data_IF_419208366320
#
_entry.id   IF_419208366320
#
_cell.length_a   1.000
_cell.length_b   1.000
_cell.length_c   1.000
_cell.angle_alpha   90.00
_cell.angle_beta   90.00
_cell.angle_gamma   90.00
#
_symmetry.space_group_name_H-M   'P 1'
#
loop_
_entity.id
_entity.type
_entity.pdbx_description
1 polymer ?
#
# COMPACT_ATOMS: atom_id res chain seq x y z
N UNK A 1 27.69 -75.53 5.73
CA UNK A 1 27.57 -73.99 5.81
C UNK A 1 26.39 -73.36 4.84
N UNK A 2 25.45 -72.68 5.45
CA UNK A 2 24.58 -72.15 4.56
C UNK A 2 24.60 -70.40 4.59
N UNK A 3 25.22 -70.24 3.61
CA UNK A 3 25.24 -68.61 3.39
C UNK A 3 23.77 -68.02 3.42
N UNK A 4 23.67 -67.02 4.38
CA UNK A 4 22.38 -66.29 4.49
C UNK A 4 22.74 -64.58 3.62
N UNK A 5 22.56 -64.93 1.89
CA UNK A 5 21.97 -63.42 1.60
C UNK A 5 21.14 -62.37 2.29
N UNK A 6 21.70 -61.40 2.82
CA UNK A 6 20.81 -60.25 3.28
C UNK A 6 20.49 -59.53 1.64
N UNK A 7 19.52 -59.29 1.24
CA UNK A 7 19.02 -58.44 0.48
C UNK A 7 18.66 -57.52 0.96
N UNK A 8 19.09 -56.21 0.75
CA UNK A 8 18.91 -54.49 1.37
C UNK A 8 17.95 -53.87 -0.11
N UNK A 9 16.67 -53.79 0.57
CA UNK A 9 16.21 -53.10 -0.35
C UNK A 9 16.45 -51.63 0.21
N UNK A 10 16.77 -50.99 -0.77
CA UNK A 10 16.96 -49.47 -1.28
C UNK A 10 15.35 -48.81 -1.06
N UNK A 11 15.27 -48.13 -0.80
CA UNK A 11 13.48 -47.67 -0.22
C UNK A 11 14.23 -45.94 -1.11
N UNK A 12 14.35 -45.82 -2.51
CA UNK A 12 14.52 -45.02 -3.08
C UNK A 12 13.22 -43.88 -2.99
N UNK A 13 13.73 -42.61 -1.83
CA UNK A 13 11.92 -41.88 -1.78
C UNK A 13 12.35 -40.68 -2.57
N UNK A 14 11.67 -41.00 -3.33
CA UNK A 14 11.69 -40.07 -4.68
C UNK A 14 11.02 -38.82 -4.31
N UNK A 15 12.08 -37.49 -3.73
CA UNK A 15 11.62 -36.26 -3.58
C UNK A 15 11.15 -35.83 -5.09
N UNK A 16 10.04 -35.96 -5.35
CA UNK A 16 9.65 -34.97 -6.24
C UNK A 16 9.57 -33.55 -6.29
N UNK A 17 10.59 -32.63 -6.49
CA UNK A 17 10.47 -32.13 -6.86
C UNK A 17 9.63 -31.23 -7.55
N UNK A 18 8.78 -30.67 -7.33
CA UNK A 18 7.33 -30.10 -8.34
C UNK A 18 8.42 -28.67 -8.65
N UNK A 19 8.87 -29.03 -9.61
CA UNK A 19 9.27 -27.79 -10.43
C UNK A 19 8.31 -26.80 -10.77
N UNK A 20 7.43 -26.01 -10.41
CA UNK A 20 6.67 -24.85 -10.76
C UNK A 20 7.04 -24.67 -11.95
N UNK A 21 7.48 -24.85 -13.43
CA UNK A 21 6.83 -24.27 -14.53
C UNK A 21 6.42 -23.08 -14.30
N UNK A 22 6.58 -22.06 -13.78
CA UNK A 22 5.30 -20.81 -14.20
C UNK A 22 5.55 -20.63 -15.91
N UNK A 23 4.70 -21.12 -16.55
CA UNK A 23 4.78 -20.05 -17.36
C UNK A 23 4.80 -18.54 -17.62
N UNK A 24 5.67 -18.00 -17.95
CA UNK A 24 5.62 -16.64 -18.19
C UNK A 24 4.78 -16.10 -19.06
N UNK A 25 3.29 -15.71 -18.75
CA UNK A 25 2.63 -15.60 -19.56
C UNK A 25 2.15 -14.41 -19.15
N UNK A 26 2.05 -13.73 -20.46
CA UNK A 26 2.45 -12.04 -21.02
C UNK A 26 1.31 -11.37 -19.56
N UNK A 27 1.96 -10.59 -18.88
CA UNK A 27 1.61 -9.87 -17.81
C UNK A 27 0.61 -8.26 -18.73
N UNK A 28 -0.94 -8.60 -18.25
CA UNK A 28 -1.90 -7.62 -18.90
C UNK A 28 -1.20 -6.14 -18.51
N UNK A 29 -1.01 -5.79 -19.56
CA UNK A 29 -1.13 -3.82 -19.17
C UNK A 29 -2.38 -3.38 -19.07
N UNK A 30 -2.62 -2.82 -18.04
CA UNK A 30 -3.97 -2.28 -18.20
C UNK A 30 -3.67 -0.82 -18.51
N UNK A 31 -4.42 -0.69 -19.77
CA UNK A 31 -4.55 1.23 -20.36
C UNK A 31 -5.08 1.66 -18.85
N UNK A 32 -4.68 2.71 -18.63
CA UNK A 32 -4.30 3.53 -17.57
C UNK A 32 -5.73 4.04 -16.91
N UNK A 33 -6.68 4.74 -18.10
CA UNK A 33 -7.87 5.20 -17.75
C UNK A 33 -8.83 4.25 -17.34
N UNK A 34 -9.25 3.12 -17.66
CA UNK A 34 -10.15 2.09 -17.47
C UNK A 34 -9.93 1.11 -16.28
N UNK A 35 -8.67 1.44 -15.52
CA UNK A 35 -8.11 0.81 -14.65
C UNK A 35 -8.38 1.47 -12.89
N UNK A 36 -9.16 2.14 -12.94
CA UNK A 36 -9.40 3.07 -12.09
C UNK A 36 -11.29 2.95 -12.02
N UNK A 37 -11.38 2.86 -13.19
CA UNK A 37 -13.25 2.52 -13.42
C UNK A 37 -13.71 1.40 -11.80
N UNK A 38 -14.75 1.57 -11.57
CA UNK A 38 -15.13 0.87 -10.75
C UNK A 38 -15.99 0.33 -11.20
N UNK A 39 -15.16 -1.30 -10.84
CA UNK A 39 -15.91 -2.61 -11.93
C UNK A 39 -17.12 -2.76 -11.21
N UNK A 40 -18.02 -2.10 -11.81
CA UNK A 40 -19.52 -1.96 -11.75
C UNK A 40 -19.95 -3.93 -12.05
N UNK A 41 -20.83 -4.49 -11.03
CA UNK A 41 -21.50 -5.50 -11.16
C UNK A 41 -21.06 -6.85 -11.38
N UNK A 42 -19.63 -7.09 -10.96
CA UNK A 42 -18.75 -8.36 -11.54
C UNK A 42 -19.46 -9.43 -10.45
N UNK A 43 -20.76 -9.71 -10.81
CA UNK A 43 -20.87 -10.93 -9.85
C UNK A 43 -20.54 -12.12 -9.97
N UNK A 44 -19.77 -12.50 -10.84
CA UNK A 44 -18.91 -13.96 -11.32
C UNK A 44 -18.01 -13.73 -10.04
N UNK A 45 -17.14 -12.62 -9.18
CA UNK A 45 -16.53 -12.78 -8.26
C UNK A 45 -16.82 -12.74 -6.95
N UNK A 46 -18.72 -12.63 -6.87
CA UNK A 46 -18.92 -12.85 -5.63
C UNK A 46 -20.03 -14.21 -5.47
N UNK A 47 -19.30 -14.26 -4.18
CA UNK A 47 -20.28 -15.59 -3.50
C UNK A 47 -21.06 -15.26 -2.54
N UNK A 48 -22.32 -16.66 -2.37
CA UNK A 48 -22.98 -16.55 -1.01
C UNK A 48 -24.38 -15.35 -1.06
N UNK A 49 -25.01 -15.01 0.38
CA UNK A 49 -25.88 -14.56 0.36
C UNK A 49 -25.52 -12.66 0.58
N UNK A 50 -26.16 -11.84 0.50
CA UNK A 50 -25.47 -10.09 0.68
C UNK A 50 -25.48 -10.39 2.03
N UNK A 51 -24.05 -10.08 2.57
CA UNK A 51 -23.71 -9.68 3.58
C UNK A 51 -23.44 -8.23 4.12
N UNK A 52 -24.21 -8.13 4.96
CA UNK A 52 -24.69 -6.81 5.91
C UNK A 52 -23.53 -6.30 6.52
N UNK A 53 -22.94 -4.92 5.92
CA UNK A 53 -21.74 -4.63 6.91
C UNK A 53 -22.19 -3.52 8.32
N UNK A 54 -21.14 -4.09 8.77
CA UNK A 54 -21.35 -4.05 10.56
C UNK A 54 -19.72 -2.83 10.81
N UNK A 55 -19.25 -2.52 12.33
CA UNK A 55 -18.18 -2.55 12.84
C UNK A 55 -17.40 -3.69 12.57
N UNK A 56 -17.93 -4.90 13.12
CA UNK A 56 -16.43 -5.87 12.76
C UNK A 56 -16.59 -6.22 11.64
N UNK A 57 -17.17 -6.01 10.59
CA UNK A 57 -16.44 -6.57 9.02
C UNK A 57 -16.44 -5.46 8.26
N UNK A 58 -16.12 -4.43 8.71
CA UNK A 58 -15.92 -3.16 7.77
C UNK A 58 -14.96 -3.34 6.84
N UNK A 59 -13.54 -3.54 8.13
CA UNK A 59 -11.93 -3.59 7.02
C UNK A 59 -11.87 -5.16 5.99
N UNK A 60 -12.72 -5.85 6.46
CA UNK A 60 -12.70 -7.46 5.33
C UNK A 60 -13.34 -6.79 4.08
N UNK A 61 -14.36 -6.20 4.43
CA UNK A 61 -15.27 -5.72 3.44
C UNK A 61 -14.91 -4.72 2.19
N UNK A 62 -13.94 -3.71 3.04
CA UNK A 62 -13.34 -2.77 2.26
C UNK A 62 -11.75 -3.36 1.71
N UNK A 63 -11.51 -5.06 2.19
CA UNK A 63 -10.56 -5.19 1.29
C UNK A 63 -11.06 -6.44 0.56
N UNK A 64 -12.25 -6.90 0.83
CA UNK A 64 -12.85 -7.75 -0.36
C UNK A 64 -13.52 -6.92 -1.54
N UNK A 65 -13.97 -5.39 -1.33
CA UNK A 65 -13.56 -4.67 -2.74
C UNK A 65 -12.55 -4.45 -3.61
N UNK A 66 -11.46 -4.41 -2.51
CA UNK A 66 -10.03 -4.02 -3.56
C UNK A 66 -9.56 -5.35 -4.23
N UNK A 67 -10.28 -6.84 -3.85
CA UNK A 67 -10.00 -7.81 -4.18
C UNK A 67 -11.05 -8.02 -5.88
N UNK A 68 -11.95 -7.57 -5.51
CA UNK A 68 -13.15 -7.79 -6.86
C UNK A 68 -12.88 -6.79 -7.22
N UNK A 69 -12.38 -5.90 -7.19
CA UNK A 69 -12.16 -4.35 -8.06
C UNK A 69 -10.36 -4.70 -8.91
N UNK A 70 -9.54 -5.47 -8.39
CA UNK A 70 -8.70 -5.82 -8.99
C UNK A 70 -8.63 -6.99 -9.79
N UNK A 71 -9.30 -8.25 -9.35
CA UNK A 71 -9.97 -9.40 -10.18
C UNK A 71 -10.26 -8.78 -11.87
N UNK A 72 -11.00 -7.92 -11.77
CA UNK A 72 -11.66 -7.63 -12.90
C UNK A 72 -10.90 -6.72 -13.62
N UNK A 73 -9.65 -6.04 -13.13
CA UNK A 73 -8.59 -6.01 -14.11
C UNK A 73 -7.35 -6.86 -14.34
N UNK A 74 -7.56 -7.83 -14.22
CA UNK A 74 -6.78 -9.35 -14.32
C UNK A 74 -5.80 -9.44 -13.40
N UNK A 75 -5.75 -8.85 -12.62
CA UNK A 75 -4.85 -9.43 -11.67
C UNK A 75 -4.55 -10.73 -10.92
N UNK A 76 -5.78 -11.29 -11.28
CA UNK A 76 -5.98 -12.53 -10.43
C UNK A 76 -5.53 -13.78 -11.39
N UNK A 77 -4.36 -13.15 -13.11
CA UNK A 77 -4.40 -14.15 -14.05
C UNK A 77 -3.04 -13.84 -14.22
N UNK A 78 -2.45 -12.53 -13.16
CA UNK A 78 -1.01 -12.36 -13.60
C UNK A 78 -0.63 -11.16 -12.84
N UNK A 79 0.09 -10.27 -13.22
CA UNK A 79 0.48 -8.71 -12.97
C UNK A 79 -0.56 -7.70 -13.74
N UNK A 80 -1.60 -7.39 -12.90
CA UNK A 80 -2.27 -6.15 -13.44
C UNK A 80 -1.03 -4.48 -12.95
N UNK A 81 -0.60 -4.24 -14.68
CA UNK A 81 0.23 -3.02 -14.15
C UNK A 81 -0.67 -1.41 -14.81
N UNK A 82 -0.07 -0.26 -13.39
CA UNK A 82 -1.01 0.78 -13.72
C UNK A 82 0.39 1.62 -14.41
N UNK A 83 0.08 2.08 -15.59
CA UNK A 83 1.16 2.82 -16.16
C UNK A 83 1.27 4.34 -16.23
N UNK A 84 0.34 4.82 -15.10
CA UNK A 84 0.24 6.40 -15.08
C UNK A 84 0.09 6.30 -13.20
N UNK A 85 0.70 8.15 -12.53
CA UNK A 85 0.31 8.39 -11.68
C UNK A 85 -1.08 7.77 -11.09
N UNK A 86 -1.44 8.03 -9.78
CA UNK A 86 -2.78 8.07 -9.59
C UNK A 86 -3.55 9.06 -10.12
N UNK A 87 -4.73 8.48 -10.43
CA UNK A 87 -5.98 9.30 -11.00
C UNK A 87 -6.35 10.67 -9.87
N UNK A 88 -6.75 11.50 -10.86
CA UNK A 88 -7.19 13.31 -10.05
C UNK A 88 -8.47 12.93 -9.77
N UNK A 89 -9.13 14.01 -8.81
CA UNK A 89 -10.20 13.70 -8.07
C UNK A 89 -11.24 12.61 -8.03
N UNK A 90 -12.40 12.77 -7.89
CA UNK A 90 -13.07 11.95 -8.00
C UNK A 90 -13.29 10.43 -9.04
N UNK A 91 -12.11 10.95 -9.55
CA UNK A 91 -11.89 9.86 -10.97
C UNK A 91 -10.84 8.43 -9.92
N UNK A 92 -10.42 8.99 -9.40
CA UNK A 92 -9.74 7.88 -7.81
C UNK A 92 -10.43 7.04 -7.39
N UNK A 93 -9.84 5.78 -7.27
CA UNK A 93 -10.73 4.14 -6.39
C UNK A 93 -10.30 4.41 -5.18
N UNK A 94 -9.62 5.54 -4.71
CA UNK A 94 -9.37 5.77 -3.14
C UNK A 94 -9.34 7.23 -2.61
N UNK A 95 -9.29 7.71 -1.54
CA UNK A 95 -8.80 9.23 -1.21
C UNK A 95 -7.01 8.77 -0.64
N UNK A 96 -6.21 9.93 -0.60
CA UNK A 96 -4.60 10.02 -0.29
C UNK A 96 -4.16 9.41 -1.60
N UNK A 97 -4.43 9.15 -2.70
CA UNK A 97 -3.49 7.64 -3.61
C UNK A 97 -2.19 8.53 -3.25
N UNK A 98 -1.14 7.54 -3.42
CA UNK A 98 0.56 8.05 -3.90
C UNK A 98 0.62 8.49 -4.94
N UNK A 99 1.57 9.77 -5.12
CA UNK A 99 2.03 10.33 -6.45
C UNK A 99 3.26 10.15 -6.72
N UNK A 100 3.97 8.98 -5.39
CA UNK A 100 5.31 9.21 -5.78
C UNK A 100 5.82 7.37 -6.15
N UNK A 101 4.72 6.54 -6.46
CA UNK A 101 5.08 5.69 -7.35
C UNK A 101 4.04 5.11 -8.40
N UNK A 102 4.18 4.14 -9.36
CA UNK A 102 3.72 3.59 -9.88
C UNK A 102 2.96 1.95 -9.51
N UNK A 103 2.16 1.54 -9.50
CA UNK A 103 1.36 0.14 -9.07
C UNK A 103 1.49 -0.53 -10.01
N UNK A 104 1.70 -1.78 -9.68
CA UNK A 104 1.80 -3.33 -10.10
C UNK A 104 0.86 -4.33 -9.10
N UNK A 105 0.02 -5.21 -9.55
CA UNK A 105 -1.27 -5.73 -8.28
C UNK A 105 -1.08 -7.12 -8.93
N UNK A 106 -0.89 -8.35 -7.92
CA UNK A 106 -1.05 -9.26 -8.84
C UNK A 106 -2.30 -10.03 -7.19
N UNK A 107 -3.08 -10.94 -7.66
CA UNK A 107 -3.61 -11.58 -6.89
C UNK A 107 -3.65 -13.03 -7.24
N UNK A 108 -2.88 -14.15 -6.19
CA UNK A 108 -2.74 -14.92 -6.11
C UNK A 108 -2.74 -16.10 -5.00
N UNK A 109 -2.88 -17.37 -5.69
CA UNK A 109 -3.30 -18.59 -4.83
C UNK A 109 -2.32 -18.68 -3.31
N UNK A 110 -2.42 -18.72 -2.34
CA UNK A 110 -1.85 -19.47 -1.40
C UNK A 110 -1.41 -20.57 -1.51
N UNK A 111 -0.50 -21.34 -1.69
CA UNK A 111 -0.16 -22.88 -1.68
C UNK A 111 0.69 -23.26 -0.83
N UNK A 112 -0.07 -24.69 0.02
CA UNK A 112 0.98 -25.06 1.16
C UNK A 112 0.99 -24.30 2.02
N UNK A 113 0.09 -23.54 2.10
CA UNK A 113 1.18 -21.84 2.96
C UNK A 113 1.49 -20.99 3.02
N UNK A 114 1.98 -21.06 1.72
CA UNK A 114 3.53 -20.28 0.89
C UNK A 114 2.38 -19.52 -0.17
N UNK A 115 3.19 -18.37 -0.09
CA UNK A 115 3.26 -17.23 -1.33
C UNK A 115 4.52 -16.78 -1.88
N UNK A 116 4.72 -16.73 -3.28
CA UNK A 116 6.09 -16.51 -4.12
C UNK A 116 6.07 -15.85 -4.57
N UNK A 117 6.95 -14.78 -5.17
CA UNK A 117 7.33 -14.04 -5.93
C UNK A 117 8.30 -13.16 -5.95
N UNK A 118 8.40 -12.48 -7.42
CA UNK A 118 10.00 -12.11 -7.72
C UNK A 118 10.31 -10.34 -7.72
N UNK A 119 11.33 -9.53 -6.91
CA UNK A 119 12.20 -8.64 -7.52
C UNK A 119 12.70 -8.79 -8.29
N UNK A 120 12.75 -8.50 -9.61
CA UNK A 120 14.34 -8.72 -10.60
C UNK A 120 15.33 -7.81 -9.75
N UNK A 121 16.97 -8.88 -10.11
CA UNK A 121 17.84 -8.36 -9.57
C UNK A 121 18.17 -6.70 -10.88
N UNK A 122 17.32 -6.75 -11.38
CA UNK A 122 17.87 -5.63 -12.24
C UNK A 122 16.49 -4.50 -12.45
N UNK A 123 15.99 -4.39 -11.48
CA UNK A 123 15.42 -3.18 -10.88
C UNK A 123 16.31 -1.93 -10.89
N UNK A 124 15.95 -0.98 -11.26
CA UNK A 124 16.53 0.61 -11.10
C UNK A 124 16.21 1.50 -10.26
N UNK A 125 14.73 1.43 -9.86
CA UNK A 125 13.48 2.12 -9.09
C UNK A 125 13.76 1.69 -8.11
N UNK A 126 13.07 2.34 -7.05
CA UNK A 126 12.74 2.03 -5.65
C UNK A 126 11.33 0.76 -6.06
N UNK A 127 11.41 -0.29 -5.18
CA UNK A 127 10.57 -1.54 -5.77
C UNK A 127 10.32 -2.37 -4.16
N UNK A 128 8.73 -2.41 -3.56
CA UNK A 128 9.02 -3.06 -3.05
C UNK A 128 7.39 -4.01 -3.15
N UNK A 129 7.11 -5.43 -2.32
CA UNK A 129 6.23 -5.87 -2.52
C UNK A 129 5.70 -5.72 -1.10
N UNK A 130 3.96 -5.63 -1.01
CA UNK A 130 3.49 -5.58 0.00
C UNK A 130 2.42 -6.50 0.04
N UNK A 131 2.41 -7.12 0.56
CA UNK A 131 1.58 -8.83 0.82
C UNK A 131 0.36 -8.62 2.02
N UNK A 132 -1.06 -8.66 1.42
CA UNK A 132 -1.82 -8.60 2.27
C UNK A 132 -2.61 -10.07 1.85
N UNK A 133 -3.53 -10.73 3.18
CA UNK A 133 -4.29 -11.43 3.14
C UNK A 133 -5.45 -11.34 2.69
N UNK A 134 -6.52 -12.13 1.91
CA UNK A 134 -7.72 -11.91 2.00
C UNK A 134 -8.84 -11.31 3.29
N UNK A 135 -8.44 -11.11 4.18
CA UNK A 135 -8.98 -10.48 5.17
C UNK A 135 -8.50 -8.86 5.85
N UNK A 136 -7.36 -8.40 4.89
CA UNK A 136 -6.85 -7.27 5.26
C UNK A 136 -5.92 -6.84 6.40
N UNK A 137 -5.19 -8.12 6.61
CA UNK A 137 -3.87 -8.20 7.17
C UNK A 137 -2.46 -8.29 6.11
N UNK A 138 -1.38 -7.65 6.59
CA UNK A 138 -0.40 -7.12 6.19
C UNK A 138 0.99 -8.27 6.57
N UNK A 139 0.70 -9.33 6.15
CA UNK A 139 1.82 -10.73 6.20
C UNK A 139 3.32 -9.95 5.81
N UNK A 140 3.53 -9.40 4.93
CA UNK A 140 5.20 -9.65 4.74
C UNK A 140 5.09 -7.62 4.00
N UNK A 141 6.44 -7.11 3.96
CA UNK A 141 7.02 -6.49 3.18
C UNK A 141 8.68 -6.56 2.52
N UNK A 142 8.30 -6.62 1.24
CA UNK A 142 9.63 -6.93 0.70
C UNK A 142 9.69 -5.94 -0.37
N UNK A 143 11.24 -5.64 0.23
CA UNK A 143 12.04 -4.52 -0.93
C UNK A 143 13.57 -5.14 -1.44
N UNK A 144 13.96 -6.15 -0.99
CA UNK A 144 14.83 -6.87 -1.44
C UNK A 144 14.83 -7.74 -2.87
N UNK A 145 15.87 -8.15 -3.39
CA UNK A 145 15.73 -8.30 -4.78
C UNK A 145 15.98 -9.77 -4.67
N UNK A 146 15.30 -10.59 -5.76
CA UNK A 146 15.62 -11.85 -5.82
C UNK A 146 14.23 -12.75 -5.76
N UNK A 147 14.11 -14.19 -5.81
CA UNK A 147 12.85 -15.00 -5.58
C UNK A 147 12.96 -14.90 -3.98
N UNK A 148 11.45 -14.99 -3.52
CA UNK A 148 10.77 -14.75 -2.23
C UNK A 148 9.96 -15.93 -2.49
N UNK A 149 9.84 -16.45 -1.29
CA UNK A 149 8.62 -17.22 -0.69
C UNK A 149 8.51 -17.13 0.98
N UNK A 150 7.22 -16.64 0.69
CA UNK A 150 7.00 -16.10 2.33
C UNK A 150 5.72 -16.76 3.32
N UNK A 151 5.83 -17.50 4.19
CA UNK A 151 4.95 -18.47 4.65
C UNK A 151 3.53 -17.51 5.21
N UNK A 152 2.30 -18.21 5.44
CA UNK A 152 1.28 -17.54 5.66
C UNK A 152 0.72 -18.44 6.47
N UNK A 153 0.08 -17.35 7.16
CA UNK A 153 -0.84 -18.28 8.69
C UNK A 153 -2.16 -18.07 8.09
N UNK A 154 -2.61 -19.81 7.53
CA UNK A 154 -3.56 -20.43 7.06
C UNK A 154 -4.55 -20.33 8.37
N UNK A 155 -4.48 -20.45 9.11
CA UNK A 155 -5.37 -21.36 10.15
C UNK A 155 -7.60 -20.64 10.06
N UNK A 156 -7.03 -18.76 9.93
CA UNK A 156 -8.15 -18.51 9.31
C UNK A 156 -8.86 -19.00 8.32
N UNK A 157 -8.36 -19.83 7.21
CA UNK A 157 -8.69 -20.13 5.78
C UNK A 157 -8.33 -19.53 4.48
N UNK A 158 -6.77 -18.56 5.22
CA UNK A 158 -6.93 -17.73 4.27
C UNK A 158 -6.10 -18.76 2.81
N UNK A 159 -6.83 -18.38 1.28
CA UNK A 159 -6.25 -18.75 -0.02
C UNK A 159 -5.58 -18.21 -0.66
N UNK A 160 -6.37 -16.69 -0.05
CA UNK A 160 -5.74 -15.70 -1.63
C UNK A 160 -4.78 -14.52 -0.95
N UNK A 161 -4.04 -14.27 -2.06
CA UNK A 161 -3.08 -12.97 -1.47
C UNK A 161 -3.04 -12.39 -2.32
N UNK A 162 -2.81 -10.61 -1.62
CA UNK A 162 -3.18 -9.29 -2.99
C UNK A 162 -1.39 -9.23 -2.40
N UNK A 163 -0.82 -8.89 -3.85
CA UNK A 163 0.49 -8.13 -3.82
C UNK A 163 0.71 -7.21 -4.35
N UNK A 164 1.16 -5.83 -4.07
CA UNK A 164 1.20 -4.55 -4.08
C UNK A 164 2.68 -4.62 -4.37
N UNK A 165 2.63 -4.35 -5.60
CA UNK A 165 4.56 -4.06 -6.41
C UNK A 165 4.65 -2.47 -6.68
N UNK A 166 5.09 -1.72 -5.94
CA UNK A 166 5.38 -0.03 -5.77
C UNK A 166 6.49 -0.31 -6.38
N UNK A 167 6.64 0.63 -7.76
CA UNK A 167 7.38 1.06 -8.78
C UNK A 167 8.24 2.53 -8.34
N UNK A 168 8.94 2.78 -7.72
CA UNK A 168 9.24 4.47 -7.50
C UNK A 168 9.43 5.52 -8.77
N UNK A 169 9.30 6.79 -8.75
CA UNK A 169 9.45 7.76 -9.49
C UNK A 169 10.41 8.75 -9.61
N UNK A 170 11.61 8.22 -8.45
CA UNK A 170 13.16 9.15 -8.28
C UNK A 170 13.73 9.24 -9.44
N UNK A 171 13.32 8.86 -10.89
CA UNK A 171 14.03 8.40 -11.77
C UNK A 171 13.23 9.11 -13.25
N UNK A 172 11.65 9.10 -12.43
CA UNK A 172 10.71 10.10 -13.57
C UNK A 172 9.98 8.36 -13.88
N UNK A 173 9.30 8.78 -14.73
CA UNK A 173 7.95 7.98 -15.21
C UNK A 173 8.45 6.60 -15.92
N UNK A 174 9.15 7.16 -17.03
CA UNK A 174 9.97 6.43 -18.42
C UNK A 174 10.52 5.26 -17.35
N UNK A 175 11.89 5.42 -16.04
CA UNK A 175 12.52 4.64 -15.41
C UNK A 175 11.23 3.34 -14.99
N UNK A 176 10.06 4.20 -13.68
CA UNK A 176 9.23 3.32 -13.07
C UNK A 176 8.28 2.46 -14.39
N UNK A 177 7.85 2.79 -15.49
CA UNK A 177 7.40 2.02 -16.54
C UNK A 177 8.34 0.74 -17.28
N UNK A 178 9.81 1.13 -17.51
CA UNK A 178 10.76 0.36 -17.93
C UNK A 178 10.86 -0.62 -16.61
N UNK A 179 10.79 -0.40 -15.30
CA UNK A 179 11.09 -0.83 -13.85
C UNK A 179 9.46 -2.28 -14.11
N UNK A 180 8.51 -1.52 -13.96
CA UNK A 180 7.32 -2.71 -14.40
C UNK A 180 7.60 -3.90 -15.36
N UNK A 181 8.12 -3.35 -16.49
CA UNK A 181 8.28 -3.87 -17.84
C UNK A 181 9.47 -5.31 -16.93
N UNK A 182 10.13 -5.14 -16.35
CA UNK A 182 10.96 -6.05 -15.59
C UNK A 182 10.12 -6.87 -14.65
N UNK A 183 9.65 -6.69 -13.74
CA UNK A 183 8.87 -7.24 -13.21
C UNK A 183 8.24 -8.86 -13.87
N UNK A 184 8.08 -9.78 -12.84
CA UNK A 184 7.75 -11.40 -13.60
C UNK A 184 6.85 -11.81 -12.76
N UNK A 185 5.60 -12.78 -13.20
CA UNK A 185 4.83 -13.20 -12.85
C UNK A 185 5.70 -14.95 -12.16
N UNK A 186 6.64 -14.98 -11.77
CA UNK A 186 7.76 -15.71 -11.25
C UNK A 186 6.56 -16.24 -9.80
N UNK A 187 7.07 -17.97 -9.74
CA UNK A 187 5.65 -17.98 -8.56
C UNK A 187 4.49 -17.69 -8.01
N UNK A 188 3.71 -16.47 -8.60
CA UNK A 188 2.55 -16.46 -8.72
C UNK A 188 1.71 -17.39 -9.35
N UNK A 189 0.68 -17.63 -8.60
CA UNK A 189 -0.42 -19.36 -8.96
C UNK A 189 -1.90 -18.31 -9.01
N UNK A 190 -2.09 -18.50 -10.21
CA UNK A 190 -3.45 -17.56 -11.18
C UNK A 190 -4.69 -18.79 -10.47
N UNK A 191 -5.32 -17.37 -10.68
CA UNK A 191 -7.30 -18.16 -9.74
C UNK A 191 -7.79 -17.14 -9.09
N UNK A 192 -8.77 -17.35 -9.68
CA UNK A 192 -10.07 -16.36 -9.18
C UNK A 192 -10.22 -17.02 -7.40
N UNK A 193 -10.44 -15.49 -6.68
CA UNK A 193 -11.08 -15.46 -5.41
C UNK A 193 -12.66 -15.53 -5.43
N UNK A 194 -13.49 -16.15 -4.65
CA UNK A 194 -14.58 -15.95 -4.52
C UNK A 194 -14.67 -14.68 -3.19
N UNK A 195 -15.43 -13.58 -3.84
CA UNK A 195 -15.50 -12.64 -2.88
C UNK A 195 -16.31 -12.68 -2.37
N UNK A 196 -16.79 -12.96 -0.65
CA UNK A 196 -17.78 -12.84 0.36
C UNK A 196 -19.15 -11.56 -0.65
N UNK A 197 -19.90 -11.84 -0.71
CA UNK A 197 -20.67 -10.87 -1.26
C UNK A 197 -21.69 -9.82 -0.27
N UNK A 198 -20.73 -8.88 -0.32
CA UNK A 198 -20.52 -7.96 0.86
C UNK A 198 -22.13 -7.05 0.52
N UNK A 199 -22.91 -6.26 1.14
CA UNK A 199 -23.47 -4.81 0.75
C UNK A 199 -22.27 -3.65 -0.04
N UNK A 200 -21.79 -3.65 -0.84
CA UNK A 200 -20.77 -2.98 -1.40
C UNK A 200 -21.24 -1.18 -1.66
N UNK A 201 -22.61 -0.97 -1.31
CA UNK A 201 -22.73 0.73 -1.64
C UNK A 201 -22.79 0.84 0.26
N UNK A 202 -23.49 -0.41 0.90
CA UNK A 202 -23.42 0.14 2.82
C UNK A 202 -21.75 0.43 2.75
N UNK A 203 -20.56 -0.83 1.91
CA UNK A 203 -19.84 -0.22 2.64
C UNK A 203 -19.27 1.35 1.99
N UNK A 204 -19.35 1.63 0.60
CA UNK A 204 -18.85 3.05 0.68
C UNK A 204 -19.25 4.26 1.56
N UNK A 205 -20.87 3.84 1.67
CA UNK A 205 -21.55 5.04 2.67
C UNK A 205 -20.78 5.01 4.16
N UNK A 206 -20.64 3.37 4.88
CA UNK A 206 -19.57 3.53 6.28
C UNK A 206 -18.44 3.65 5.76
N UNK A 207 -17.91 3.94 4.73
CA UNK A 207 -16.51 4.78 4.44
C UNK A 207 -16.54 6.52 3.93
N UNK A 208 -17.83 6.62 3.76
CA UNK A 208 -17.43 8.02 4.08
C UNK A 208 -18.09 8.69 5.31
N UNK A 209 -19.35 7.87 6.25
CA UNK A 209 -18.68 8.19 7.87
C UNK A 209 -17.59 8.35 8.00
N UNK A 210 -16.67 7.24 8.10
CA UNK A 210 -15.57 7.18 9.01
C UNK A 210 -14.58 8.47 8.86
N UNK A 211 -14.29 8.69 7.37
CA UNK A 211 -14.10 9.12 6.84
C UNK A 211 -13.97 10.91 7.27
N UNK A 212 -15.30 10.98 7.33
CA UNK A 212 -16.04 12.40 8.29
C UNK A 212 -15.46 12.45 9.76
N UNK A 213 -15.33 11.18 10.67
CA UNK A 213 -14.39 10.96 11.87
C UNK A 213 -12.91 11.49 11.95
N UNK A 214 -12.15 11.60 10.72
CA UNK A 214 -11.06 12.23 10.61
C UNK A 214 -10.52 13.22 10.74
N UNK A 215 -9.45 13.64 12.21
CA UNK A 215 -8.74 14.77 12.43
C UNK A 215 -7.73 14.54 12.97
N UNK A 216 -6.49 14.62 11.78
CA UNK A 216 -5.15 14.66 11.95
C UNK A 216 -4.12 13.11 12.59
N UNK A 217 -4.66 12.61 12.13
CA UNK A 217 -3.88 11.24 12.78
C UNK A 217 -3.27 10.47 11.59
N UNK A 218 -2.35 10.33 12.46
CA UNK A 218 -1.36 9.21 11.57
C UNK A 218 -1.84 7.96 11.66
N UNK A 219 -1.38 6.88 10.37
CA UNK A 219 -2.03 5.75 10.09
C UNK A 219 -0.67 4.38 10.52
N UNK A 220 -0.47 3.98 11.62
CA UNK A 220 0.04 2.69 11.62
C UNK A 220 -0.44 1.43 11.42
N UNK A 221 -1.65 1.52 11.50
CA UNK A 221 -2.48 -0.21 11.85
C UNK A 221 -3.18 -0.51 10.64
N UNK A 222 -3.27 -0.14 9.23
CA UNK A 222 -4.15 -0.09 8.16
C UNK A 222 -3.82 -1.58 7.65
N UNK A 223 -2.92 -2.11 7.90
CA UNK A 223 -2.46 -3.67 8.11
C UNK A 223 -1.88 -4.32 8.84
N UNK A 224 -2.62 -4.69 10.29
CA UNK A 224 -1.77 -5.39 11.07
C UNK A 224 -2.01 -6.71 10.29
N UNK A 225 -0.67 -7.68 11.19
CA UNK A 225 -0.38 -8.97 11.04
C UNK A 225 -1.23 -9.91 10.84
N UNK A 226 -2.56 -9.91 11.73
CA UNK A 226 -3.12 -11.02 12.11
C UNK A 226 -4.64 -10.57 13.18
N UNK A 227 -5.85 -10.90 13.05
CA UNK A 227 -6.66 -10.44 13.87
C UNK A 227 -6.51 -10.43 15.04
N UNK A 228 -5.75 -10.85 15.86
CA UNK A 228 -5.35 -11.03 17.43
C UNK A 228 -4.22 -9.30 17.59
N UNK A 229 -3.73 -9.06 16.79
CA UNK A 229 -3.22 -7.58 16.78
C UNK A 229 -4.02 -6.48 16.48
N UNK A 230 -5.36 -7.00 15.87
CA UNK A 230 -6.60 -5.44 16.03
C UNK A 230 -6.89 -5.30 17.49
N UNK A 231 -5.81 -4.94 17.98
CA UNK A 231 -6.46 -3.92 19.32
C UNK A 231 -7.60 -3.02 19.96
N UNK A 232 -7.97 -2.24 18.37
CA UNK A 232 -8.81 -0.96 18.40
C UNK A 232 -9.47 -1.30 17.34
N UNK A 233 -10.91 -1.78 17.46
CA UNK A 233 -11.15 -2.19 15.59
C UNK A 233 -11.77 -0.56 15.01
N UNK A 234 -12.22 0.18 16.20
CA UNK A 234 -12.72 1.41 15.17
C UNK A 234 -11.21 2.25 14.49
N UNK A 235 -10.55 2.21 15.04
CA UNK A 235 -8.95 2.76 14.45
C UNK A 235 -8.76 1.64 13.12
N UNK A 236 -8.68 0.45 13.29
CA UNK A 236 -8.61 0.03 12.09
C UNK A 236 -9.35 0.23 10.86
N UNK A 237 -10.84 0.46 11.62
CA UNK A 237 -11.84 1.43 10.20
C UNK A 237 -11.72 2.03 9.63
N UNK A 238 -11.18 3.05 10.41
CA UNK A 238 -10.77 4.73 9.98
C UNK A 238 -10.22 4.91 8.81
N UNK A 239 -8.21 3.91 9.40
CA UNK A 239 -7.24 3.49 9.12
C UNK A 239 -7.68 2.63 6.99
N UNK A 240 -8.75 1.74 7.19
CA UNK A 240 -9.08 1.16 6.02
C UNK A 240 -9.76 2.42 4.95
N UNK A 241 -10.98 2.88 5.77
CA UNK A 241 -11.17 4.55 4.96
C UNK A 241 -10.37 5.52 4.53
N UNK A 242 -9.55 5.36 5.08
CA UNK A 242 -8.51 6.87 4.47
C UNK A 242 -8.13 6.25 3.75
N UNK A 243 -7.40 4.46 2.81
CA UNK A 243 -6.61 4.04 2.43
C UNK A 243 -6.08 2.47 2.74
N UNK A 244 -6.57 2.25 1.78
CA UNK A 244 -6.62 0.48 1.87
C UNK A 244 -5.42 0.72 0.78
N UNK A 245 -4.56 -0.31 1.12
CA UNK A 245 -2.71 -0.15 0.88
C UNK A 245 -1.66 0.52 1.75
N UNK A 246 -2.23 1.36 2.40
CA UNK A 246 -1.10 2.44 3.70
C UNK A 246 -0.15 1.39 4.10
N UNK A 247 -0.34 1.81 5.21
CA UNK A 247 1.00 1.60 6.27
C UNK A 247 1.13 0.32 6.83
N UNK A 248 2.05 -0.42 7.26
CA UNK A 248 1.76 -1.65 7.85
C UNK A 248 2.99 -1.40 8.91
N UNK A 249 2.96 -2.09 10.13
CA UNK A 249 3.91 -2.27 11.21
C UNK A 249 5.29 -2.87 11.13
N UNK A 250 5.53 -3.30 9.84
CA UNK A 250 7.21 -4.15 10.30
C UNK A 250 8.01 -2.95 9.55
N UNK A 251 8.75 -2.78 10.60
CA UNK A 251 9.70 -1.58 11.19
C UNK A 251 10.80 -1.70 10.15
N UNK A 252 11.47 -0.86 9.35
CA UNK A 252 12.63 -1.05 8.86
C UNK A 252 12.35 -0.92 7.21
N UNK A 253 11.80 -1.80 6.81
CA UNK A 253 10.80 -2.31 5.50
C UNK A 253 9.79 -1.64 4.80
N UNK A 254 8.56 -1.44 5.83
CA UNK A 254 7.29 -1.03 5.79
C UNK A 254 7.47 0.98 5.25
N UNK A 255 6.30 1.21 5.64
CA UNK A 255 5.93 2.48 5.31
C UNK A 255 4.59 3.31 6.71
N UNK A 256 4.95 4.24 7.04
CA UNK A 256 4.49 4.99 7.94
C UNK A 256 3.73 6.05 7.43
N UNK A 257 2.32 6.43 7.39
CA UNK A 257 1.70 7.91 6.81
C UNK A 257 1.43 8.38 8.25
N UNK A 258 1.26 10.00 7.62
CA UNK A 258 0.11 10.80 8.92
C UNK A 258 -0.35 11.56 8.15
N UNK A 259 -1.54 12.15 8.35
CA UNK A 259 -2.84 12.78 7.62
C UNK A 259 -2.79 13.84 8.75
N UNK A 260 -2.90 15.08 7.57
CA UNK A 260 -3.40 16.88 8.41
C UNK A 260 -5.20 17.00 8.36
N UNK A 261 -5.38 17.64 9.28
CA UNK A 261 -6.53 18.34 9.45
C UNK A 261 -6.55 19.38 8.25
N UNK A 262 -7.88 19.50 7.51
CA UNK A 262 -8.41 20.50 6.73
C UNK A 262 -7.75 21.70 7.14
N UNK A 263 -6.75 21.95 6.21
CA UNK A 263 -6.09 23.54 6.13
C UNK A 263 -6.51 24.72 5.62
N UNK A 264 -6.45 25.68 5.69
CA UNK A 264 -7.18 27.14 4.94
C UNK A 264 -6.09 27.45 3.38
N UNK A 265 -6.66 27.07 2.82
CA UNK A 265 -5.54 27.27 1.31
C UNK A 265 -5.68 28.91 0.83
N UNK A 266 -6.27 29.92 1.74
CA UNK A 266 -5.87 31.43 1.42
C UNK A 266 -5.00 32.08 2.54
N UNK A 267 -4.08 31.01 3.45
CA UNK A 267 -3.07 31.14 4.34
C UNK A 267 -1.61 30.57 3.97
N UNK A 268 -0.87 31.81 3.80
CA UNK A 268 0.08 30.73 4.19
C UNK A 268 0.89 30.03 5.36
N UNK A 269 0.90 28.71 4.77
CA UNK A 269 1.71 27.79 6.14
C UNK A 269 2.93 27.29 5.97
N UNK A 270 3.45 27.30 6.94
CA UNK A 270 5.37 26.46 7.00
C UNK A 270 5.49 25.87 7.80
N UNK A 271 5.77 24.79 7.49
CA UNK A 271 6.30 24.14 9.13
C UNK A 271 7.66 23.55 8.85
N UNK A 272 8.67 23.51 9.90
CA UNK A 272 10.44 22.82 9.69
C UNK A 272 10.59 21.39 10.93
N UNK A 273 11.05 20.53 10.09
CA UNK A 273 11.06 19.49 10.73
C UNK A 273 12.76 19.02 10.50
N UNK A 274 13.18 18.09 11.77
CA UNK A 274 14.30 17.47 11.12
C UNK A 274 14.32 16.44 9.84
N UNK A 275 14.90 17.02 8.51
CA UNK A 275 15.35 15.79 8.23
C UNK A 275 14.83 14.05 7.69
N UNK A 276 13.91 13.27 7.99
CA UNK A 276 13.69 12.65 7.96
C UNK A 276 14.96 10.89 7.58
N UNK A 277 15.36 10.48 8.39
CA UNK A 277 16.07 9.41 7.82
C UNK A 277 15.10 8.40 7.58
N UNK A 278 14.54 8.24 6.81
CA UNK A 278 14.12 7.29 5.94
C UNK A 278 14.31 6.66 4.87
N UNK A 279 14.67 4.92 4.86
CA UNK A 279 15.94 4.29 4.56
C UNK A 279 15.67 4.52 2.76
N UNK A 280 14.77 4.67 2.31
CA UNK A 280 14.41 4.51 0.99
C UNK A 280 13.94 6.29 0.22
N UNK A 281 12.68 6.61 1.01
CA UNK A 281 12.13 8.28 0.83
C UNK A 281 11.39 8.65 1.94
N UNK A 282 10.98 10.01 1.99
CA UNK A 282 10.19 10.51 2.64
C UNK A 282 9.51 11.39 1.42
N UNK A 283 8.09 11.90 1.36
CA UNK A 283 7.33 12.41 0.45
C UNK A 283 5.96 13.44 1.53
N UNK A 284 5.71 14.37 1.24
CA UNK A 284 4.76 15.24 2.02
C UNK A 284 3.57 15.42 0.32
N UNK A 285 2.38 14.71 0.27
CA UNK A 285 1.57 15.40 -0.47
C UNK A 285 0.36 15.73 -0.29
N UNK A 286 0.04 16.83 -0.79
CA UNK A 286 -1.50 17.97 -1.08
C UNK A 286 -2.62 17.06 -1.42
N UNK A 287 -3.70 17.20 -0.91
CA UNK A 287 -5.02 16.45 -1.56
C UNK A 287 -6.32 17.89 -1.23
N UNK A 288 -7.27 18.09 -1.98
CA UNK A 288 -8.25 18.95 -1.75
C UNK A 288 -8.95 18.48 -0.24
N UNK A 289 -10.03 19.24 -0.10
CA UNK A 289 -10.59 19.01 1.19
C UNK A 289 -11.48 17.59 0.98
N UNK A 290 -11.44 17.14 0.31
CA UNK A 290 -12.33 15.93 0.40
C UNK A 290 -11.07 14.42 -0.43
N UNK A 291 -9.67 14.87 0.14
CA UNK A 291 -8.92 13.90 0.15
C UNK A 291 -8.54 13.17 -0.97
N UNK A 292 -8.80 13.86 -2.06
CA UNK A 292 -8.32 13.79 -3.56
C UNK A 292 -7.05 14.55 -4.08
N UNK A 293 -6.15 13.75 -5.06
CA UNK A 293 -5.16 14.52 -5.46
C UNK A 293 -6.07 15.69 -6.29
N UNK A 294 -5.45 16.47 -6.52
CA UNK A 294 -5.89 18.31 -7.09
C UNK A 294 -6.06 17.57 -8.50
N UNK A 295 -6.96 18.48 -9.43
CA UNK A 295 -6.81 18.18 -10.68
C UNK A 295 -5.78 18.51 -11.37
N UNK A 296 -5.32 20.12 -10.95
CA UNK A 296 -3.86 20.78 -11.37
C UNK A 296 -3.13 19.72 -10.97
N UNK A 297 -2.54 19.55 -11.91
CA UNK A 297 -1.13 18.74 -11.99
C UNK A 297 0.70 19.41 -11.57
N UNK A 298 0.31 20.81 -11.10
CA UNK A 298 1.55 21.63 -10.85
C UNK A 298 0.90 21.29 -9.40
N UNK A 299 0.30 21.07 -8.64
CA UNK A 299 -0.21 20.75 -7.14
C UNK A 299 -0.13 19.35 -6.46
N UNK A 300 0.96 19.32 -5.78
CA UNK A 300 1.26 18.01 -5.84
C UNK A 300 1.97 17.46 -4.26
N UNK A 301 3.25 17.23 -4.38
CA UNK A 301 4.20 16.41 -3.31
C UNK A 301 5.89 17.21 -3.35
N UNK A 302 5.85 17.46 -2.53
CA UNK A 302 7.50 17.08 -2.05
C UNK A 302 8.17 16.22 -1.83
N UNK A 303 9.29 15.49 -2.40
CA UNK A 303 10.05 14.01 -1.64
C UNK A 303 11.32 14.64 -1.19
N UNK A 304 12.32 13.59 -0.55
CA UNK A 304 13.23 13.67 0.12
C UNK A 304 14.34 13.62 -1.11
N UNK A 305 14.00 13.13 -2.57
CA UNK A 305 14.69 13.06 -3.42
C UNK A 305 14.65 14.79 -3.94
N UNK A 306 13.78 15.28 -4.42
CA UNK A 306 13.86 16.80 -4.50
C UNK A 306 13.80 18.31 -3.67
N UNK A 307 13.40 17.76 -2.51
CA UNK A 307 13.36 19.06 -1.49
C UNK A 307 15.00 19.59 -0.76
N UNK A 308 15.00 20.97 -0.90
CA UNK A 308 15.53 21.51 -0.09
C UNK A 308 15.92 21.31 1.12
N UNK A 309 17.12 21.00 1.37
CA UNK A 309 17.49 20.73 3.07
C UNK A 309 18.25 22.10 3.58
N UNK A 310 17.77 22.01 4.85
CA UNK A 310 18.18 23.28 5.30
C UNK A 310 20.03 22.97 5.86
N UNK A 311 20.67 24.21 6.01
CA UNK A 311 21.84 24.13 6.63
C UNK A 311 21.95 23.49 8.25
N UNK A 312 21.15 23.31 8.79
CA UNK A 312 21.08 22.41 10.03
C UNK A 312 20.31 21.03 10.13
N UNK A 313 20.51 20.56 8.66
CA UNK A 313 19.60 19.45 8.48
C UNK A 313 18.20 19.15 8.55
N UNK A 314 17.00 20.13 8.58
CA UNK A 314 16.18 20.59 8.44
C UNK A 314 15.51 20.53 7.46
N UNK A 315 14.26 20.47 7.18
CA UNK A 315 13.51 21.09 5.92
C UNK A 315 12.44 21.40 6.34
N UNK A 316 12.16 22.74 5.64
CA UNK A 316 11.05 23.35 5.89
C UNK A 316 10.06 23.01 4.30
N UNK A 317 9.11 22.77 4.91
CA UNK A 317 8.15 22.68 4.00
C UNK A 317 6.98 23.48 4.06
N UNK A 318 6.13 24.45 2.61
CA UNK A 318 5.83 25.72 2.63
C UNK A 318 4.72 25.34 1.75
N UNK A 319 3.16 25.74 2.27
CA UNK A 319 2.18 25.57 1.63
C UNK A 319 1.47 27.13 1.05
N UNK A 320 0.94 27.18 0.12
CA UNK A 320 1.10 28.56 -0.18
C UNK A 320 1.60 29.97 -0.09
N UNK A 321 2.92 29.84 0.41
CA UNK A 321 3.59 31.13 0.87
C UNK A 321 4.64 31.66 -0.95
N UNK A 322 3.96 31.65 -2.02
CA UNK A 322 4.41 32.27 -2.96
C UNK A 322 5.96 31.00 -4.06
N UNK A 323 6.44 31.70 -4.62
CA UNK A 323 7.29 30.65 -5.64
C UNK A 323 9.02 30.86 -4.88
N UNK A 324 9.10 31.99 -3.92
CA UNK A 324 10.48 31.84 -3.40
C UNK A 324 10.39 30.68 -2.14
N UNK A 325 9.11 30.36 -1.53
CA UNK A 325 9.43 29.85 -0.25
C UNK A 325 9.76 27.93 -0.65
N UNK A 326 10.55 27.74 0.18
CA UNK A 326 11.03 26.34 0.16
C UNK A 326 10.07 24.95 0.18
N UNK A 327 10.07 24.58 -0.57
CA UNK A 327 9.91 23.03 -0.84
C UNK A 327 8.02 23.43 -1.01
N UNK A 328 7.55 24.73 -1.77
CA UNK A 328 6.00 25.24 -1.48
C UNK A 328 4.97 24.42 -2.37
N UNK A 329 4.39 23.89 -1.63
CA UNK A 329 3.26 23.09 -2.52
C UNK A 329 2.01 24.67 -2.38
N UNK A 330 1.61 24.77 -3.87
CA UNK A 330 0.82 26.04 -3.97
C UNK A 330 -0.71 24.94 -4.56
N UNK A 331 -1.56 25.48 -3.48
CA UNK A 331 -3.10 24.46 -3.76
C UNK A 331 -4.01 25.51 -4.51
N UNK A 332 -3.19 26.70 -5.13
CA UNK A 332 -4.02 27.48 -5.84
C UNK A 332 -5.03 28.37 -4.84
N UNK A 333 -5.14 28.78 -3.74
CA UNK A 333 -5.68 29.29 -2.94
C UNK A 333 -6.86 28.13 -2.22
N UNK A 334 -6.95 26.69 -2.50
CA UNK A 334 -7.96 25.72 -2.19
C UNK A 334 -7.45 25.28 -1.15
N UNK A 335 -8.84 25.16 -0.28
CA UNK A 335 -8.44 24.18 0.73
C UNK A 335 -7.68 22.81 0.76
N UNK A 336 -6.97 22.24 1.62
CA UNK A 336 -6.60 21.19 1.54
C UNK A 336 -5.94 20.67 3.33
N UNK A 337 -5.72 19.38 2.38
CA UNK A 337 -5.12 18.23 3.16
C UNK A 337 -4.11 17.91 3.18
N UNK A 338 -3.16 17.32 3.59
CA UNK A 338 -1.78 16.89 3.37
C UNK A 338 -1.53 15.52 4.11
N UNK A 339 -0.58 14.30 3.32
CA UNK A 339 -0.21 13.11 3.80
C UNK A 339 1.08 13.44 3.53
N UNK A 340 2.04 13.04 5.17
CA UNK A 340 3.14 12.40 5.15
C UNK A 340 3.52 11.07 5.02
N UNK A 341 4.56 10.71 4.35
CA UNK A 341 4.71 9.29 3.94
C UNK A 341 6.25 9.41 4.37
N UNK A 342 6.48 8.07 4.84
CA UNK A 342 7.99 7.48 5.23
C UNK A 342 7.95 6.04 4.35
N UNK A 343 9.16 6.05 3.18
CA UNK A 343 9.01 4.77 3.36
C UNK A 343 10.74 4.29 3.39
N UNK A 344 10.72 2.77 4.58
CA UNK A 344 11.80 2.46 4.82
C UNK A 344 11.44 3.10 6.45
N UNK A 345 10.83 2.86 7.26
CA UNK A 345 10.56 3.50 8.61
C UNK A 345 11.75 3.05 9.32
N UNK A 346 12.45 4.03 9.56
CA UNK A 346 13.62 4.34 10.84
C UNK A 346 13.04 4.17 12.44
N UNK A 347 14.09 3.30 13.58
CA UNK A 347 13.79 3.48 14.62
C UNK A 347 13.71 4.79 15.58
N UNK A 348 14.24 6.31 14.38
CA UNK A 348 14.59 7.51 14.26
C UNK A 348 12.72 8.15 14.55
N UNK A 349 12.59 7.98 12.76
CA UNK A 349 10.71 7.91 13.17
C UNK A 349 9.65 7.25 13.89
N UNK A 350 9.99 6.26 14.06
CA UNK A 350 9.02 4.94 15.44
C UNK A 350 9.08 5.70 16.39
N UNK A 351 10.20 6.10 16.91
CA UNK A 351 10.30 7.10 18.50
C UNK A 351 9.96 7.92 17.97
N UNK A 352 10.10 9.15 17.54
CA UNK A 352 9.44 10.75 16.96
C UNK A 352 7.74 10.72 17.70
N UNK A 353 7.62 9.27 17.03
CA UNK A 353 5.67 9.14 16.90
C UNK A 353 5.05 8.28 18.18
N UNK A 354 6.08 7.36 18.38
CA UNK A 354 6.08 6.78 19.78
C UNK A 354 5.76 7.75 20.76
N UNK A 355 6.43 8.97 20.78
CA UNK A 355 6.40 9.70 21.71
C UNK A 355 5.39 10.77 21.97
N UNK A 356 4.64 10.78 21.07
CA UNK A 356 3.36 11.82 20.45
C UNK A 356 2.06 10.96 20.60
N UNK A 357 2.57 9.56 20.80
CA UNK A 357 1.01 8.90 20.99
C UNK A 357 0.19 8.68 21.72
N UNK A 358 -0.99 9.61 21.70
CA UNK A 358 -2.44 8.51 22.60
C UNK A 358 -2.00 7.38 22.33
N UNK A 359 -2.56 6.06 22.64
CA UNK A 359 -2.27 4.91 22.18
C UNK A 359 -2.85 5.05 20.73
N UNK A 360 -1.87 4.40 20.07
CA UNK A 360 -2.19 4.01 18.39
C UNK A 360 -2.95 5.28 17.51
N UNK A 361 -2.69 6.47 18.44
CA UNK A 361 -3.16 8.01 17.36
C UNK A 361 -1.62 9.03 16.82
N UNK A 362 -1.07 8.81 16.16
CA UNK A 362 0.25 10.09 15.72
C UNK A 362 -0.76 11.00 15.39
N UNK A 363 -0.67 12.25 15.36
CA UNK A 363 -0.67 13.36 14.88
C UNK A 363 0.56 13.81 13.28
N UNK A 364 -0.22 13.87 12.42
CA UNK A 364 1.26 14.02 11.34
C UNK A 364 1.96 15.37 11.35
N UNK A 365 1.47 16.22 11.83
CA UNK A 365 2.17 17.38 12.67
C UNK A 365 3.28 17.24 13.27
N UNK A 366 2.94 16.34 14.42
CA UNK A 366 3.99 15.69 15.38
C UNK A 366 5.02 14.86 14.84
N UNK A 367 3.86 14.25 13.52
CA UNK A 367 5.31 13.06 12.93
C UNK A 367 6.84 13.68 12.78
N UNK A 368 6.74 14.87 12.26
CA UNK A 368 7.51 15.57 11.40
C UNK A 368 8.70 16.27 12.67
N UNK A 369 7.92 16.60 13.93
CA UNK A 369 8.57 17.65 14.44
C UNK A 369 8.97 17.05 16.01
N UNK A 370 10.13 16.84 16.26
CA UNK A 370 10.22 17.47 17.88
C UNK A 370 11.37 18.38 17.25
N UNK A 371 10.26 19.67 18.07
CA UNK A 371 10.85 20.97 18.21
C UNK A 371 10.02 21.83 17.43
N UNK A 372 8.91 21.63 16.17
CA UNK A 372 8.01 22.30 15.66
C UNK A 372 7.18 23.41 16.62
N UNK A 373 7.32 24.69 16.19
CA UNK A 373 6.97 26.07 16.84
C UNK A 373 5.90 26.15 16.13
N UNK A 374 4.59 25.76 16.73
CA UNK A 374 3.12 26.39 15.73
C UNK A 374 3.14 27.66 15.86
#
# INVERSE_FOLDING_TARGET
MKQLLIVIALVAVGVTTVTYAADVTDSKVIDSAIAYEKAGGQAEFMGGDVLKITTENYAHAETAKNYRNWMAKGANEGLSHLRIKAPRGEMAPTVQMNHDSLYSVAITKVVDGQVSFEIPENVEVYTSVQVIDQYGHGQHYVVTKGRHTVDFDTADGTTHAFLIFRNGLEKGMDAAKANQDKLTTWGLVSGDFEVPNYDFEAVDAKTDELRSEVTGKAFYYTFPRNEKEVTDRHQWNLENALGWGGASPIANESNLYGNSELQDGGKCMSTTFKNPESVYFSSITAYDAQRYLFVDEDVNSVNSHTWEVNSDNTVTVSFNCGDDAKNNIDTKGQDYTFTTRFYGVTDQVIRANQKHSVPNRLNPMHMLVEGTKY
#
